data_IF_013673077975
#
_entry.id   IF_013673077975
#
_cell.length_a   1.000
_cell.length_b   1.000
_cell.length_c   1.000
_cell.angle_alpha   90.00
_cell.angle_beta   90.00
_cell.angle_gamma   90.00
#
_symmetry.space_group_name_H-M   'P 1'
#
loop_
_entity.id
_entity.type
_entity.pdbx_description
1 polymer ?
#
# COMPACT_ATOMS: atom_id res chain seq x y z
N UNK A 1 21.22 29.64 49.29
CA UNK A 1 22.94 28.81 48.40
C UNK A 1 23.35 27.79 49.01
N UNK A 2 23.42 26.52 48.52
CA UNK A 2 23.25 25.78 47.74
C UNK A 2 22.14 24.67 48.16
N UNK A 3 21.16 24.34 47.79
CA UNK A 3 20.59 22.73 47.99
C UNK A 3 21.15 21.84 46.92
N UNK A 4 21.11 20.48 47.23
CA UNK A 4 21.02 18.97 46.45
C UNK A 4 22.24 18.70 46.18
N UNK A 5 22.75 17.40 46.26
CA UNK A 5 22.19 16.39 46.05
C UNK A 5 22.86 15.08 46.88
N UNK A 6 22.00 14.38 47.22
CA UNK A 6 21.75 13.28 47.78
C UNK A 6 20.70 12.01 47.07
N UNK A 7 20.67 11.86 45.64
CA UNK A 7 19.47 10.71 45.53
C UNK A 7 20.54 9.56 44.43
N UNK A 8 21.45 9.01 44.94
CA UNK A 8 21.87 7.33 44.77
C UNK A 8 20.94 6.70 43.45
N UNK A 9 21.02 6.85 41.84
CA UNK A 9 20.42 6.44 40.64
C UNK A 9 20.71 4.52 40.69
N UNK A 10 20.22 3.48 41.55
CA UNK A 10 20.72 2.34 41.25
C UNK A 10 19.35 1.92 40.52
N UNK A 11 20.21 2.50 38.63
CA UNK A 11 19.30 1.89 38.12
C UNK A 11 20.32 1.80 36.79
N UNK A 12 21.64 1.74 36.75
CA UNK A 12 22.13 1.81 35.27
C UNK A 12 23.23 0.66 35.03
N UNK A 13 22.47 -0.48 36.12
CA UNK A 13 23.18 -1.84 35.93
C UNK A 13 22.09 -3.16 35.81
N UNK A 14 20.97 -2.79 34.85
CA UNK A 14 19.74 -3.98 35.35
C UNK A 14 19.86 -4.65 33.66
N UNK A 15 20.11 -3.58 32.88
CA UNK A 15 20.10 -3.26 30.85
C UNK A 15 21.24 -3.50 29.98
N UNK A 16 22.01 -4.41 30.98
CA UNK A 16 23.28 -5.32 29.64
C UNK A 16 22.07 -6.59 28.98
N UNK A 17 21.71 -6.04 27.68
CA UNK A 17 21.53 -6.95 26.69
C UNK A 17 21.39 -8.21 26.66
N UNK A 18 20.58 -8.74 26.67
CA UNK A 18 20.15 -9.89 26.08
C UNK A 18 19.65 -9.89 24.73
N UNK A 19 20.37 -10.77 24.32
CA UNK A 19 20.83 -10.45 22.48
C UNK A 19 19.31 -10.61 21.67
N UNK A 20 18.37 -9.96 21.75
CA UNK A 20 16.91 -10.15 20.39
C UNK A 20 16.16 -8.86 20.17
N UNK A 21 17.05 -8.08 19.59
CA UNK A 21 16.63 -6.72 18.92
C UNK A 21 17.21 -6.85 17.30
N UNK A 22 17.39 -7.76 16.61
CA UNK A 22 16.96 -7.95 15.08
C UNK A 22 16.10 -8.22 14.42
N UNK A 23 14.83 -8.62 15.04
CA UNK A 23 13.66 -9.03 15.30
C UNK A 23 12.85 -7.41 14.87
N UNK A 24 13.10 -6.99 16.17
CA UNK A 24 12.06 -5.68 16.04
C UNK A 24 12.45 -4.51 15.26
N UNK A 25 13.51 -4.22 14.88
CA UNK A 25 14.28 -3.47 13.83
C UNK A 25 14.01 -3.84 12.64
N UNK A 26 13.85 -4.80 11.86
CA UNK A 26 13.68 -5.64 10.94
C UNK A 26 11.78 -5.19 10.94
N UNK A 27 10.64 -5.74 12.02
CA UNK A 27 9.33 -5.47 11.97
C UNK A 27 8.87 -4.23 11.86
N UNK A 28 9.88 -3.49 12.63
CA UNK A 28 9.57 -1.64 11.97
C UNK A 28 9.80 -0.97 11.24
N UNK A 29 11.16 -1.62 10.12
CA UNK A 29 11.43 -1.42 8.86
C UNK A 29 10.27 -1.58 7.87
N UNK A 30 9.83 -2.87 8.07
CA UNK A 30 8.43 -3.45 7.14
C UNK A 30 7.70 -3.12 7.71
N UNK A 31 6.75 -2.30 8.87
CA UNK A 31 5.71 -1.43 9.44
C UNK A 31 5.80 0.11 8.71
N UNK A 32 6.82 0.36 8.04
CA UNK A 32 6.84 1.85 7.35
C UNK A 32 6.60 1.39 5.83
N UNK A 33 6.90 0.38 5.34
CA UNK A 33 6.82 -0.12 4.08
C UNK A 33 5.30 -0.93 3.94
N UNK A 34 4.94 -1.34 4.63
CA UNK A 34 3.17 -1.72 4.96
C UNK A 34 2.50 0.06 4.93
N UNK A 35 2.72 0.55 5.83
CA UNK A 35 2.11 1.76 6.10
C UNK A 35 1.90 2.93 4.58
N UNK A 36 3.24 2.66 4.15
CA UNK A 36 3.63 3.08 2.57
C UNK A 36 2.30 2.78 1.63
N UNK A 37 2.28 1.20 1.38
CA UNK A 37 0.90 0.49 1.00
C UNK A 37 -0.24 0.71 1.25
N UNK A 38 -0.55 0.97 2.38
CA UNK A 38 -1.85 1.07 3.01
C UNK A 38 -2.02 2.53 2.76
N UNK A 39 -1.03 3.59 3.00
CA UNK A 39 -1.58 4.96 2.38
C UNK A 39 -1.49 4.99 0.99
N UNK A 40 -1.43 4.23 0.18
CA UNK A 40 -1.32 3.65 -1.27
C UNK A 40 -2.72 3.59 -1.89
N UNK A 41 -2.91 2.59 -1.11
CA UNK A 41 -4.30 1.73 -1.40
C UNK A 41 -5.62 2.73 -0.51
N UNK A 42 -5.66 3.42 0.40
CA UNK A 42 -6.33 4.47 0.89
C UNK A 42 -6.74 5.62 0.43
N UNK A 43 -5.91 6.17 -0.48
CA UNK A 43 -6.66 7.53 -1.32
C UNK A 43 -7.63 7.20 -1.80
N UNK A 44 -8.58 8.00 -1.77
CA UNK A 44 -9.58 8.19 -2.22
C UNK A 44 -10.05 7.82 -3.66
N UNK A 45 -9.35 7.27 -4.35
CA UNK A 45 -9.05 7.24 -6.28
C UNK A 45 -8.89 5.63 -6.51
N UNK A 46 -7.46 5.39 -5.50
CA UNK A 46 -7.21 4.38 -5.42
C UNK A 46 -8.26 3.14 -5.27
N UNK A 47 -8.92 2.72 -4.65
CA UNK A 47 -9.84 1.30 -4.39
C UNK A 47 -10.27 1.39 -5.81
N UNK A 48 -11.11 2.82 -6.01
CA UNK A 48 -11.99 2.49 -7.27
C UNK A 48 -11.16 1.60 -8.52
N UNK A 49 -10.20 2.14 -8.60
CA UNK A 49 -9.17 1.33 -9.62
C UNK A 49 -8.97 0.44 -9.54
N UNK A 50 -8.73 -0.31 -8.16
CA UNK A 50 -8.30 -1.24 -7.79
C UNK A 50 -9.42 -2.43 -8.16
N UNK A 51 -10.57 -2.20 -7.64
CA UNK A 51 -11.85 -2.86 -8.05
C UNK A 51 -12.06 -2.91 -9.39
N UNK A 52 -12.01 -2.25 -9.70
CA UNK A 52 -12.31 -1.84 -11.46
C UNK A 52 -11.54 -2.89 -12.03
N UNK A 53 -9.80 -2.94 -11.83
CA UNK A 53 -8.61 -4.24 -12.59
C UNK A 53 -9.28 -5.30 -11.45
N UNK A 54 -9.97 -5.33 -10.66
CA UNK A 54 -9.98 -6.98 -10.47
C UNK A 54 -11.03 -7.81 -11.13
N UNK A 55 -11.87 -6.88 -11.95
CA UNK A 55 -12.30 -7.52 -13.22
C UNK A 55 -11.77 -8.17 -14.21
N UNK A 56 -10.57 -7.81 -14.51
CA UNK A 56 -9.42 -8.08 -15.38
C UNK A 56 -9.10 -6.67 -15.86
N UNK A 57 -7.98 -6.94 -17.11
CA UNK A 57 -7.24 -5.80 -17.58
C UNK A 57 -7.95 -5.04 -18.53
N UNK A 58 -7.64 -3.48 -18.30
CA UNK A 58 -8.73 -2.50 -18.74
C UNK A 58 -7.90 -1.29 -19.34
N UNK A 59 -8.55 -0.92 -20.53
CA UNK A 59 -7.60 0.30 -21.09
C UNK A 59 -8.03 1.66 -20.10
N UNK A 60 -6.79 2.31 -20.38
CA UNK A 60 -7.02 4.13 -20.04
C UNK A 60 -8.14 4.26 -19.78
N UNK A 61 -9.07 4.75 -21.29
CA UNK A 61 -10.66 5.00 -21.54
C UNK A 61 -11.53 4.04 -21.07
N UNK A 62 -11.66 2.78 -20.51
CA UNK A 62 -12.48 2.06 -19.63
C UNK A 62 -12.55 2.65 -18.46
N UNK A 63 -11.22 2.77 -18.14
CA UNK A 63 -11.01 2.73 -16.23
C UNK A 63 -11.65 4.64 -16.23
N UNK A 64 -11.27 5.71 -17.29
CA UNK A 64 -11.75 6.56 -16.89
C UNK A 64 -13.27 6.90 -17.36
N UNK A 65 -13.95 5.86 -17.96
CA UNK A 65 -15.15 6.24 -18.19
C UNK A 65 -16.31 6.05 -17.32
N UNK A 66 -15.26 4.12 -17.28
CA UNK A 66 -15.98 3.53 -15.40
C UNK A 66 -16.02 3.76 -14.32
N UNK A 67 -14.78 5.04 -13.85
CA UNK A 67 -14.57 5.53 -12.36
C UNK A 67 -14.93 7.07 -12.56
N UNK A 68 -15.48 8.03 -13.82
CA UNK A 68 -16.08 8.93 -14.30
C UNK A 68 -14.98 9.99 -13.45
N UNK A 69 -13.73 9.48 -13.33
CA UNK A 69 -12.72 10.77 -12.58
C UNK A 69 -12.04 10.77 -14.30
N UNK A 70 -11.26 12.46 -13.77
CA UNK A 70 -10.72 12.83 -14.98
C UNK A 70 -9.27 12.18 -15.04
N UNK A 71 -8.49 12.65 -16.68
CA UNK A 71 -7.74 12.02 -16.88
C UNK A 71 -6.01 12.20 -15.96
N UNK A 72 -6.07 13.39 -15.34
CA UNK A 72 -4.53 13.71 -14.39
C UNK A 72 -5.06 12.81 -13.24
N UNK A 73 -6.30 12.98 -12.64
CA UNK A 73 -6.26 11.86 -11.36
C UNK A 73 -6.03 10.81 -11.71
N UNK A 74 -6.83 10.06 -13.17
CA UNK A 74 -5.92 8.46 -13.11
C UNK A 74 -4.87 8.41 -13.49
N UNK A 75 -4.35 9.33 -14.70
CA UNK A 75 -2.84 9.04 -14.42
C UNK A 75 -2.10 8.98 -13.58
N UNK A 76 -2.14 9.96 -12.52
CA UNK A 76 -1.73 9.97 -11.13
C UNK A 76 -1.92 8.61 -10.54
N UNK A 77 -3.14 8.22 -9.93
CA UNK A 77 -3.35 7.13 -9.41
C UNK A 77 -2.90 5.90 -10.42
N UNK A 78 -2.36 5.75 -11.79
CA UNK A 78 -2.10 4.58 -11.90
C UNK A 78 -0.24 4.52 -12.42
N UNK A 79 0.15 5.54 -12.20
CA UNK A 79 1.43 5.85 -11.55
C UNK A 79 2.05 5.58 -10.61
N UNK A 80 0.99 6.02 -9.10
CA UNK A 80 0.92 5.39 -7.66
C UNK A 80 0.96 4.38 -7.78
N UNK A 81 -0.27 3.68 -8.00
CA UNK A 81 0.04 2.09 -8.02
C UNK A 81 1.11 1.29 -8.99
N UNK A 82 1.32 1.39 -9.75
CA UNK A 82 2.94 1.11 -10.70
C UNK A 82 3.95 0.94 -9.82
N UNK A 83 4.16 2.59 -9.47
CA UNK A 83 5.14 2.97 -8.55
C UNK A 83 5.60 1.85 -7.60
N UNK A 84 4.27 1.44 -6.66
CA UNK A 84 4.17 0.56 -5.66
C UNK A 84 3.97 -1.04 -5.98
N UNK A 85 4.24 -0.96 -7.54
CA UNK A 85 4.16 -2.70 -7.94
C UNK A 85 2.56 -3.44 -7.56
N UNK A 86 1.61 -2.76 -7.67
CA UNK A 86 0.07 -3.31 -7.20
C UNK A 86 -0.22 -3.17 -8.84
N UNK A 87 -0.03 -1.98 -9.87
CA UNK A 87 -0.31 -2.46 -11.11
C UNK A 87 0.36 -2.60 -11.69
N UNK A 88 0.45 -3.49 -13.36
CA UNK A 88 1.17 -3.49 -14.13
C UNK A 88 0.49 -2.63 -15.89
N UNK A 89 1.54 -2.86 -16.42
CA UNK A 89 0.62 -1.89 -17.87
C UNK A 89 1.70 -3.12 -18.84
N UNK A 90 0.60 -3.24 -19.72
CA UNK A 90 1.20 -4.23 -20.92
C UNK A 90 0.48 -3.73 -22.25
N UNK A 91 1.77 -3.80 -22.91
CA UNK A 91 1.38 -3.02 -24.20
C UNK A 91 1.88 -3.89 -25.30
N UNK A 92 0.14 -4.30 -25.65
CA UNK A 92 -0.05 -5.17 -26.68
C UNK A 92 -0.51 -4.63 -27.87
N UNK A 93 0.53 -5.16 -29.05
CA UNK A 93 0.52 -4.65 -30.39
C UNK A 93 1.46 -5.51 -31.52
N UNK A 94 0.22 -5.83 -32.43
CA UNK A 94 0.99 -6.06 -33.84
C UNK A 94 0.80 -4.69 -34.90
N UNK A 95 1.29 -4.68 -35.28
CA UNK A 95 1.82 -3.83 -36.80
C UNK A 95 0.34 -3.64 -36.89
N UNK A 96 0.08 -2.27 -36.24
CA UNK A 96 -0.57 -0.99 -36.85
C UNK A 96 -1.84 -1.07 -35.29
N UNK A 97 -1.88 -1.68 -34.33
CA UNK A 97 -2.43 -1.01 -32.77
C UNK A 97 -2.26 -1.29 -32.14
N UNK A 98 -0.89 0.40 -31.34
CA UNK A 98 -0.43 -0.27 -29.68
C UNK A 98 -1.94 -0.18 -28.98
N UNK A 99 -2.18 -1.16 -28.06
CA UNK A 99 -2.96 -1.00 -27.07
C UNK A 99 -2.45 -1.01 -25.95
N UNK A 100 -3.06 -0.17 -25.14
CA UNK A 100 -2.19 -0.52 -23.88
C UNK A 100 -3.68 -1.03 -22.58
N UNK A 101 -3.33 -1.65 -21.76
CA UNK A 101 -4.29 -2.01 -20.81
C UNK A 101 -3.15 -2.57 -19.72
N UNK A 102 -3.75 -2.62 -18.21
CA UNK A 102 -3.74 -2.41 -16.95
C UNK A 102 -4.05 -3.34 -16.44
N UNK A 103 -3.19 -4.09 -15.61
CA UNK A 103 -4.02 -5.53 -14.70
C UNK A 103 -3.37 -4.71 -13.38
N UNK A 104 -3.95 -6.03 -12.53
CA UNK A 104 -3.35 -6.36 -11.42
C UNK A 104 -1.84 -7.01 -11.16
N UNK A 105 -1.23 -6.98 -10.70
CA UNK A 105 0.13 -8.00 -10.57
C UNK A 105 -0.58 -9.49 -9.63
N UNK A 106 0.42 -10.25 -9.25
CA UNK A 106 -0.24 -10.94 -8.81
C UNK A 106 -0.09 -10.82 -6.99
N UNK A 107 0.62 -9.62 -6.58
CA UNK A 107 0.87 -9.16 -5.19
C UNK A 107 -0.16 -8.24 -5.43
N UNK A 108 -0.75 -7.46 -6.15
CA UNK A 108 -2.11 -6.45 -6.41
C UNK A 108 -3.25 -7.14 -6.30
N UNK A 109 -3.26 -8.57 -7.39
CA UNK A 109 -4.18 -9.35 -6.80
C UNK A 109 -4.52 -9.89 -5.04
N UNK A 110 -3.49 -10.39 -4.09
CA UNK A 110 -3.48 -10.63 -2.90
C UNK A 110 -4.05 -9.29 -2.06
N UNK A 111 -3.75 -8.80 -2.29
CA UNK A 111 -3.90 -7.42 -1.94
C UNK A 111 -5.62 -6.70 -1.74
N UNK A 112 -6.08 -7.08 -3.09
CA UNK A 112 -6.93 -6.58 -3.38
C UNK A 112 -8.51 -7.75 -2.51
N UNK A 113 -8.12 -9.10 -2.20
CA UNK A 113 -8.18 -9.80 -1.56
C UNK A 113 -8.66 -9.81 -0.35
N UNK A 114 -7.46 -9.52 0.39
CA UNK A 114 -7.01 -9.16 1.88
C UNK A 114 -8.27 -7.49 1.95
N UNK A 115 -8.03 -6.76 0.96
CA UNK A 115 -8.95 -5.28 1.45
C UNK A 115 -10.35 -5.72 1.14
N UNK A 116 -10.89 -6.58 0.43
CA UNK A 116 -12.26 -7.68 0.21
C UNK A 116 -12.68 -8.10 1.68
N UNK A 117 -11.51 -9.55 2.13
CA UNK A 117 -11.65 -9.89 3.54
C UNK A 117 -11.76 -8.57 4.63
N UNK A 118 -11.18 -7.22 4.55
CA UNK A 118 -11.19 -6.20 5.46
C UNK A 118 -13.12 -5.67 5.53
N UNK A 119 -13.44 -5.78 4.18
CA UNK A 119 -14.89 -5.11 4.02
C UNK A 119 -15.99 -6.04 4.59
N UNK A 120 -15.58 -7.53 4.47
CA UNK A 120 -16.50 -8.27 4.74
C UNK A 120 -16.49 -8.12 6.22
N UNK A 121 -15.68 -8.20 7.11
CA UNK A 121 -15.75 -7.82 8.62
C UNK A 121 -16.41 -6.83 9.01
N UNK A 122 -16.30 -5.97 8.04
CA UNK A 122 -17.16 -4.79 9.02
C UNK A 122 -18.52 -5.05 8.53
N UNK A 123 -19.19 -5.52 7.15
CA UNK A 123 -20.65 -5.85 7.07
C UNK A 123 -21.06 -7.15 7.82
N UNK A 124 -20.34 -7.82 8.42
CA UNK A 124 -20.38 -8.94 9.50
C UNK A 124 -21.05 -8.43 10.68
N UNK A 125 -20.44 -7.08 10.76
CA UNK A 125 -21.01 -6.99 12.76
C UNK A 125 -21.27 -5.31 12.41
N UNK A 126 -21.98 -4.85 11.75
CA UNK A 126 -23.00 -3.58 10.98
C UNK A 126 -24.80 -4.58 11.40
#
# INVERSE_FOLDING_TARGET
MKSTNTTESHWDSEWQDDATVPVLAAHLANWSEVAAVIATVAHRSALPVLVGLGHGPMRYSELSRALRIDNKQLSRVLRRLREAHIVARDVNGARGSVQVRYHLTPSGQNLVAILAELGSWHLTRG
#
